data_IF_398891585506
#
_entry.id   IF_398891585506
#
_cell.length_a   1.000
_cell.length_b   1.000
_cell.length_c   1.000
_cell.angle_alpha   90.00
_cell.angle_beta   90.00
_cell.angle_gamma   90.00
#
_symmetry.space_group_name_H-M   'P 1'
#
loop_
_entity.id
_entity.type
_entity.pdbx_description
1 polymer ?
#
# COMPACT_ATOMS: atom_id res chain seq x y z
N UNK A 1 -24.77 -9.41 -28.74
CA UNK A 1 -23.73 -9.44 -29.74
C UNK A 1 -23.08 -9.51 -28.65
N UNK A 2 -21.82 -9.89 -28.86
CA UNK A 2 -20.65 -10.12 -27.63
C UNK A 2 -19.75 -9.24 -27.68
N UNK A 3 -19.55 -8.36 -26.93
CA UNK A 3 -18.60 -7.52 -26.44
C UNK A 3 -17.54 -7.96 -27.10
N UNK A 4 -16.40 -7.28 -27.52
CA UNK A 4 -15.21 -7.82 -27.54
C UNK A 4 -14.66 -7.02 -26.33
N UNK A 5 -13.55 -8.24 -25.43
CA UNK A 5 -12.93 -7.60 -24.04
C UNK A 5 -13.81 -8.36 -23.34
N UNK A 6 -15.45 -9.01 -23.36
CA UNK A 6 -15.72 -9.52 -22.05
C UNK A 6 -16.62 -10.67 -22.48
N UNK A 7 -15.67 -12.11 -21.79
CA UNK A 7 -16.14 -13.56 -21.67
C UNK A 7 -17.64 -13.88 -21.74
N UNK A 8 -17.94 -15.00 -22.01
CA UNK A 8 -19.58 -15.31 -21.86
C UNK A 8 -20.21 -15.49 -20.84
N UNK A 9 -19.64 -15.02 -19.30
CA UNK A 9 -20.29 -14.55 -18.17
C UNK A 9 -20.27 -13.28 -17.48
N UNK A 10 -20.08 -12.48 -18.82
CA UNK A 10 -19.83 -10.81 -18.74
C UNK A 10 -18.37 -10.28 -17.77
N UNK A 11 -17.65 -11.32 -18.00
CA UNK A 11 -16.26 -10.53 -17.13
C UNK A 11 -14.91 -10.36 -17.74
N UNK A 12 -14.59 -9.03 -18.00
CA UNK A 12 -13.50 -8.78 -18.78
C UNK A 12 -12.32 -10.20 -19.01
N UNK A 13 -11.70 -10.28 -20.07
CA UNK A 13 -11.05 -10.64 -20.52
C UNK A 13 -9.91 -10.73 -20.15
N UNK A 14 -9.08 -11.06 -19.00
CA UNK A 14 -7.68 -11.07 -19.00
C UNK A 14 -6.47 -10.86 -20.44
N UNK A 15 -5.79 -10.43 -20.48
CA UNK A 15 -5.02 -10.29 -21.65
C UNK A 15 -4.08 -11.28 -21.38
N UNK A 16 -3.51 -12.11 -22.12
CA UNK A 16 -2.67 -13.45 -22.35
C UNK A 16 -1.39 -12.95 -21.49
N UNK A 17 -0.75 -11.30 -21.86
CA UNK A 17 0.45 -11.23 -20.72
C UNK A 17 0.11 -10.77 -19.57
N UNK A 18 -1.09 -10.91 -18.96
CA UNK A 18 -1.86 -10.05 -17.86
C UNK A 18 -1.73 -11.36 -16.94
N UNK A 19 -2.31 -12.85 -17.85
CA UNK A 19 -1.70 -13.96 -16.83
C UNK A 19 -1.25 -14.20 -15.92
N UNK A 20 -1.42 -14.24 -14.21
CA UNK A 20 -1.27 -14.92 -13.29
C UNK A 20 -0.67 -16.14 -13.53
N UNK A 21 0.43 -16.82 -12.85
CA UNK A 21 1.25 -18.00 -13.09
C UNK A 21 0.49 -18.65 -11.90
N UNK A 22 -0.07 -19.50 -12.25
CA UNK A 22 -0.50 -20.17 -11.05
C UNK A 22 0.05 -21.10 -10.09
N UNK A 23 1.66 -21.41 -10.57
CA UNK A 23 2.78 -21.50 -9.57
C UNK A 23 3.40 -20.16 -8.94
N UNK A 24 3.47 -19.18 -9.06
CA UNK A 24 4.22 -18.38 -8.50
C UNK A 24 3.70 -17.74 -7.45
N UNK A 25 3.45 -17.89 -6.03
CA UNK A 25 3.06 -17.10 -5.18
C UNK A 25 4.20 -15.61 -4.88
N UNK A 26 5.34 -15.60 -6.27
CA UNK A 26 5.68 -14.42 -6.73
C UNK A 26 4.34 -13.46 -7.90
N UNK A 27 3.33 -14.27 -7.77
CA UNK A 27 2.78 -13.39 -8.83
C UNK A 27 2.52 -11.93 -8.65
N UNK A 28 2.84 -11.28 -7.70
CA UNK A 28 1.96 -9.45 -7.52
C UNK A 28 2.78 -8.94 -7.74
N UNK A 29 2.32 -8.03 -9.02
CA UNK A 29 2.98 -7.49 -9.74
C UNK A 29 3.85 -6.42 -9.37
N UNK A 30 4.32 -5.24 -9.84
CA UNK A 30 5.44 -4.27 -9.67
C UNK A 30 4.89 -3.72 -7.99
N UNK A 31 3.77 -3.31 -7.77
CA UNK A 31 2.88 -2.12 -6.99
C UNK A 31 2.76 -3.13 -5.64
N UNK A 32 2.71 -4.38 -5.87
CA UNK A 32 2.77 -5.29 -4.22
C UNK A 32 4.24 -5.24 -3.75
N UNK A 33 5.30 -5.64 -4.67
CA UNK A 33 6.47 -5.92 -4.41
C UNK A 33 6.83 -4.63 -3.61
N UNK A 34 7.22 -3.59 -3.89
CA UNK A 34 7.51 -2.06 -3.70
C UNK A 34 6.20 -2.09 -2.63
N UNK A 35 5.20 -1.88 -2.40
CA UNK A 35 4.47 -1.59 -1.77
C UNK A 35 4.32 -2.71 -0.43
N UNK A 36 4.57 -3.30 -0.12
CA UNK A 36 4.86 -4.23 0.62
C UNK A 36 5.81 -4.29 1.53
N UNK A 37 6.72 -3.71 1.12
CA UNK A 37 7.80 -3.22 2.23
C UNK A 37 7.53 -2.04 2.55
N UNK A 38 6.76 -1.03 2.64
CA UNK A 38 6.33 -0.01 2.68
C UNK A 38 5.10 -0.25 4.03
N UNK A 39 4.53 -1.08 3.74
CA UNK A 39 3.24 -1.37 4.65
C UNK A 39 3.54 -2.08 5.92
N UNK A 40 4.65 -3.03 5.73
CA UNK A 40 4.94 -3.34 6.95
C UNK A 40 5.18 -2.84 8.01
N UNK A 41 6.52 -1.65 7.62
CA UNK A 41 6.53 -0.46 8.48
C UNK A 41 5.19 0.51 8.89
N UNK A 42 4.60 1.04 7.73
CA UNK A 42 3.11 1.74 8.43
C UNK A 42 2.60 0.82 9.43
N UNK A 43 2.43 -0.30 9.49
CA UNK A 43 1.37 -1.20 9.96
C UNK A 43 2.22 -0.88 11.64
N UNK A 44 3.50 -0.85 11.51
CA UNK A 44 4.51 -1.33 13.35
C UNK A 44 3.94 -0.02 13.62
N UNK A 45 4.09 0.94 12.69
CA UNK A 45 3.92 2.62 13.51
C UNK A 45 2.56 2.91 14.18
N UNK A 46 1.45 1.91 12.93
CA UNK A 46 -0.05 2.28 13.29
C UNK A 46 -0.38 1.59 14.65
N UNK A 47 0.32 0.12 14.50
CA UNK A 47 0.08 -0.43 16.10
C UNK A 47 0.94 -0.10 16.95
N UNK A 48 1.98 0.21 17.16
CA UNK A 48 2.51 1.22 18.17
C UNK A 48 1.91 2.56 18.53
N UNK A 49 1.51 3.24 17.59
CA UNK A 49 0.35 4.68 17.49
C UNK A 49 -0.73 4.26 18.52
N UNK A 50 -1.46 3.37 17.72
CA UNK A 50 -2.58 2.47 18.94
C UNK A 50 -2.64 2.19 19.86
N UNK A 51 -1.26 1.09 20.29
CA UNK A 51 -1.35 1.12 21.47
C UNK A 51 -0.90 2.17 22.47
N UNK A 52 -0.48 2.78 21.78
CA UNK A 52 0.30 4.71 22.71
C UNK A 52 -1.19 5.11 23.68
N UNK A 53 -2.28 4.89 22.37
CA UNK A 53 -2.96 6.03 22.49
C UNK A 53 -4.39 4.93 23.32
N UNK A 54 -4.45 3.61 23.14
CA UNK A 54 -5.49 2.86 23.90
C UNK A 54 -4.61 2.45 25.44
N UNK A 55 -3.39 2.38 25.76
CA UNK A 55 -3.01 2.39 27.24
C UNK A 55 -3.76 2.82 28.06
N UNK A 56 -4.88 2.74 29.03
CA UNK A 56 -4.91 3.05 29.84
C UNK A 56 -4.26 3.53 31.47
N UNK A 57 -3.11 3.06 31.21
CA UNK A 57 -2.04 3.56 31.68
C UNK A 57 -1.57 4.49 31.44
N UNK A 58 -1.65 5.07 30.60
CA UNK A 58 -0.65 6.06 29.59
C UNK A 58 -1.03 7.33 30.27
N UNK A 59 -0.16 8.34 30.88
CA UNK A 59 -0.20 9.42 31.39
C UNK A 59 -0.45 10.31 30.25
N UNK A 60 -1.35 10.70 29.82
CA UNK A 60 -1.49 11.55 28.32
C UNK A 60 -0.60 12.59 29.01
N UNK A 61 -1.06 13.52 30.79
CA UNK A 61 -0.43 14.43 31.17
C UNK A 61 0.73 14.51 31.16
N UNK A 62 1.65 13.49 30.91
CA UNK A 62 3.23 13.56 31.25
C UNK A 62 3.47 14.49 29.44
N UNK A 63 4.70 15.38 29.54
CA UNK A 63 4.98 15.75 28.44
C UNK A 63 5.92 15.20 27.49
N UNK A 64 6.52 13.56 28.03
CA UNK A 64 7.15 12.92 27.87
C UNK A 64 6.59 11.67 26.97
N UNK A 65 5.64 11.43 27.03
CA UNK A 65 4.62 10.80 26.65
C UNK A 65 3.72 11.21 25.66
N UNK A 66 3.31 12.23 25.98
CA UNK A 66 2.64 13.50 25.04
C UNK A 66 4.15 13.61 23.76
N UNK A 67 4.55 14.13 23.98
CA UNK A 67 6.35 13.72 22.97
C UNK A 67 6.56 12.95 22.05
N UNK A 68 6.19 11.59 23.11
CA UNK A 68 6.41 10.05 22.07
C UNK A 68 5.54 9.80 21.22
N UNK A 69 4.08 10.40 21.88
CA UNK A 69 2.58 10.20 20.77
C UNK A 69 3.40 11.37 19.65
N UNK A 70 2.94 12.30 19.69
CA UNK A 70 3.90 13.16 18.48
C UNK A 70 4.28 12.62 17.75
N UNK A 71 5.81 12.07 18.17
CA UNK A 71 7.03 11.05 17.54
C UNK A 71 6.58 10.32 16.70
N UNK A 72 5.94 9.83 17.32
CA UNK A 72 5.04 7.99 16.44
C UNK A 72 4.07 8.67 15.46
N UNK A 73 3.33 9.89 15.83
CA UNK A 73 2.13 10.03 14.70
C UNK A 73 3.05 11.32 13.34
N UNK A 74 4.13 11.82 13.39
CA UNK A 74 5.14 12.32 12.86
C UNK A 74 5.62 11.22 11.91
N UNK A 75 6.44 9.97 12.29
CA UNK A 75 6.21 8.66 11.47
C UNK A 75 5.17 8.00 10.67
N UNK A 76 4.50 8.00 11.05
CA UNK A 76 3.14 6.95 11.23
C UNK A 76 3.38 8.02 9.79
N UNK A 77 2.47 9.34 10.06
CA UNK A 77 2.52 10.66 8.50
C UNK A 77 3.07 10.52 7.45
N UNK A 78 4.94 10.67 7.77
CA UNK A 78 5.43 10.55 6.99
C UNK A 78 6.20 8.83 5.93
N UNK A 79 5.82 7.88 6.48
CA UNK A 79 5.76 7.05 6.39
C UNK A 79 4.21 6.29 5.53
N UNK A 80 3.46 7.28 5.41
CA UNK A 80 2.25 6.97 4.89
C UNK A 80 2.21 7.76 3.43
N UNK A 81 2.72 9.03 3.40
CA UNK A 81 3.23 9.90 2.22
C UNK A 81 4.36 9.42 1.23
N UNK A 82 5.17 8.47 2.06
CA UNK A 82 6.11 7.66 1.00
C UNK A 82 5.47 6.61 0.40
N UNK A 83 5.07 5.86 1.39
CA UNK A 83 4.06 4.56 0.56
C UNK A 83 3.30 5.64 -0.64
N UNK A 84 2.36 6.57 -0.57
CA UNK A 84 1.52 7.22 -1.68
C UNK A 84 2.64 7.50 -2.61
N UNK A 85 3.67 8.33 -2.13
CA UNK A 85 4.58 8.65 -3.27
C UNK A 85 5.63 7.69 -4.51
N UNK A 86 5.56 6.60 -3.63
CA UNK A 86 6.01 5.22 -4.33
C UNK A 86 5.22 4.92 -5.56
N UNK A 87 3.60 4.99 -4.87
CA UNK A 87 2.15 4.84 -5.45
C UNK A 87 2.38 5.19 -6.99
N UNK A 88 2.52 6.79 -6.78
CA UNK A 88 2.21 7.48 -7.79
C UNK A 88 3.29 7.30 -8.61
N UNK A 89 4.71 6.79 -8.32
CA UNK A 89 6.04 6.88 -9.16
C UNK A 89 5.39 5.58 -10.09
N UNK A 90 5.01 4.54 -9.53
CA UNK A 90 4.97 3.41 -10.43
C UNK A 90 3.80 3.28 -11.22
N UNK A 91 2.63 4.33 -10.73
CA UNK A 91 1.35 4.29 -11.82
C UNK A 91 1.95 5.44 -12.80
N UNK A 92 2.82 6.48 -12.44
CA UNK A 92 3.29 7.57 -13.88
C UNK A 92 4.36 6.27 -14.53
N UNK A 93 5.25 5.53 -13.97
CA UNK A 93 5.97 4.78 -14.72
C UNK A 93 5.40 4.02 -15.83
N UNK A 94 3.99 3.17 -15.18
CA UNK A 94 3.52 2.28 -15.90
C UNK A 94 2.48 3.07 -16.80
N UNK A 95 2.05 4.02 -16.92
CA UNK A 95 0.98 4.75 -17.53
C UNK A 95 2.26 5.63 -18.84
N UNK A 96 3.25 6.03 -18.58
CA UNK A 96 4.58 6.44 -19.39
C UNK A 96 5.03 5.31 -20.12
N UNK A 97 4.82 4.26 -20.39
CA UNK A 97 5.46 2.84 -21.08
C UNK A 97 4.25 2.33 -21.55
N UNK A 98 2.85 2.28 -20.86
CA UNK A 98 1.37 1.87 -21.94
C UNK A 98 1.20 3.13 -23.09
N UNK A 99 1.88 4.22 -23.10
CA UNK A 99 1.80 5.73 -23.76
C UNK A 99 2.42 5.14 -24.97
N UNK A 100 3.64 5.06 -24.93
CA UNK A 100 4.67 4.90 -25.83
C UNK A 100 4.88 3.24 -26.56
N UNK A 101 4.18 2.26 -26.14
CA UNK A 101 4.02 1.27 -26.87
C UNK A 101 3.09 1.45 -28.08
#
# INVERSE_FOLDING_TARGET
>A
MPISGINSNGNWTTSEYEKVDTASTNNWGMMYRNGSLLNARVETLANELKNALEDANNEMDNPIVLAKISALNGHYNSARQAQSNVMKSIKDTSQAIIRNM
#
